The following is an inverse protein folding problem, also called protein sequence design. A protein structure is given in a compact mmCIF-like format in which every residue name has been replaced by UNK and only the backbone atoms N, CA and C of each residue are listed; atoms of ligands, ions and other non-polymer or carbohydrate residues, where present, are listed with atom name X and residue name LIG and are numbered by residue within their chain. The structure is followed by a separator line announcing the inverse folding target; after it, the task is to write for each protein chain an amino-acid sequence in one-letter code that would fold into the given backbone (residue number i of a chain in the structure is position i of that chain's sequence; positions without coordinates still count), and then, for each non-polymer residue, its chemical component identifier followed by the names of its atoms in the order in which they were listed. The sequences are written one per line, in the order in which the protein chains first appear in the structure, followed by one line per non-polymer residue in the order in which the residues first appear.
data_IF_230328172854
#
_entry.id   IF_230328172854
#
_cell.length_a   1.000
_cell.length_b   1.000
_cell.length_c   1.000
_cell.angle_alpha   90.00
_cell.angle_beta   90.00
_cell.angle_gamma   90.00
#
_symmetry.space_group_name_H-M   'P 1'
#
loop_
_entity.id
_entity.type
_entity.pdbx_description
1 polymer ?
#
# COMPACT_ATOMS: atom_id res chain seq x y z
N UNK A 1 1.22 -20.88 -1.88
CA UNK A 1 -0.18 -21.54 -2.92
C UNK A 1 1.17 -22.50 -3.18
N UNK A 2 0.81 -23.28 -3.89
CA UNK A 2 1.57 -24.52 -5.31
C UNK A 2 1.20 -23.88 -6.40
N UNK A 3 1.74 -23.65 -7.59
CA UNK A 3 1.61 -23.48 -8.83
C UNK A 3 0.63 -24.51 -9.31
N UNK A 4 -0.72 -24.54 -10.26
CA UNK A 4 -1.13 -25.40 -10.90
C UNK A 4 -0.59 -25.03 -12.40
N UNK A 5 0.46 -26.44 -12.62
CA UNK A 5 0.80 -26.56 -13.61
C UNK A 5 -0.37 -27.26 -15.02
N UNK A 6 -0.01 -26.44 -16.05
CA UNK A 6 -0.97 -27.07 -17.50
C UNK A 6 -0.03 -28.63 -17.97
N UNK A 7 -0.69 -29.24 -18.60
CA UNK A 7 0.07 -30.27 -19.31
C UNK A 7 1.31 -29.68 -20.35
N UNK A 8 1.20 -28.58 -20.50
CA UNK A 8 2.62 -28.12 -21.78
C UNK A 8 3.40 -27.38 -20.44
N UNK A 9 3.61 -27.90 -19.37
CA UNK A 9 4.50 -27.21 -18.24
C UNK A 9 4.44 -25.35 -17.95
N UNK A 10 2.90 -24.87 -18.57
CA UNK A 10 2.88 -23.35 -18.06
C UNK A 10 2.64 -23.65 -16.46
N UNK A 11 3.19 -22.96 -15.42
CA UNK A 11 2.91 -22.46 -14.46
C UNK A 11 2.06 -21.25 -14.16
N UNK A 12 0.45 -21.41 -13.36
CA UNK A 12 -0.27 -20.75 -12.74
C UNK A 12 -0.11 -20.10 -11.38
N UNK A 13 0.29 -19.28 -10.83
CA UNK A 13 0.16 -18.67 -9.35
C UNK A 13 -0.75 -18.06 -9.04
N UNK A 14 -1.69 -18.36 -7.89
CA UNK A 14 -3.04 -17.81 -7.26
C UNK A 14 -2.20 -16.43 -6.64
N UNK A 15 -3.44 -15.76 -6.51
CA UNK A 15 -3.15 -14.55 -5.51
C UNK A 15 -2.93 -15.23 -3.95
N UNK A 16 -2.18 -14.83 -2.82
CA UNK A 16 -2.46 -15.09 -1.23
C UNK A 16 -3.18 -14.13 -0.72
N UNK A 17 -4.19 -14.52 -0.82
CA UNK A 17 -5.50 -12.97 0.15
C UNK A 17 -4.58 -12.69 1.08
N UNK A 18 -3.95 -13.80 2.45
CA UNK A 18 -3.44 -12.92 3.53
C UNK A 18 -2.44 -11.94 3.61
N UNK A 19 -1.68 -12.38 2.35
CA UNK A 19 -0.48 -11.25 1.98
C UNK A 19 -1.09 -9.82 1.54
N UNK A 20 -2.17 -9.89 0.37
CA UNK A 20 -3.07 -8.57 -0.19
C UNK A 20 -3.66 -7.91 0.52
N UNK A 21 -4.99 -8.07 1.17
CA UNK A 21 -5.70 -7.97 1.97
C UNK A 21 -5.45 -6.63 2.36
N UNK A 22 -4.12 -7.05 3.69
CA UNK A 22 -3.99 -5.84 4.07
C UNK A 22 -3.28 -5.05 4.15
N UNK A 23 -2.94 -4.48 1.95
CA UNK A 23 -2.20 -3.89 2.04
C UNK A 23 -3.33 -2.94 0.85
N UNK A 24 -3.84 -3.71 0.17
CA UNK A 24 -5.22 -3.50 -0.75
C UNK A 24 -6.47 -2.83 0.11
N UNK A 25 -7.08 -3.07 0.99
CA UNK A 25 -7.75 -2.39 1.92
C UNK A 25 -7.80 -0.74 2.86
N UNK A 26 -8.69 -0.06 1.91
CA UNK A 26 -8.01 1.38 2.45
C UNK A 26 -9.08 1.41 4.02
N UNK A 27 -10.03 0.45 4.04
CA UNK A 27 -10.81 0.10 4.81
C UNK A 27 -10.59 -0.74 6.43
N UNK A 28 -9.84 -1.57 5.96
CA UNK A 28 -9.10 -3.12 6.75
C UNK A 28 -7.77 -3.14 7.09
N UNK A 29 -7.16 -2.12 5.80
CA UNK A 29 -5.77 -2.28 5.53
C UNK A 29 -5.06 -1.29 6.01
N UNK A 30 -3.79 -1.40 5.64
CA UNK A 30 -2.50 -0.32 5.88
C UNK A 30 -2.98 0.73 5.60
N UNK A 31 -3.65 1.00 3.95
CA UNK A 31 -3.68 2.84 3.57
C UNK A 31 -4.53 3.20 4.12
N UNK A 32 -5.72 2.87 5.07
CA UNK A 32 -6.87 3.29 5.93
C UNK A 32 -5.93 4.32 7.09
N UNK A 33 -4.89 4.06 7.40
CA UNK A 33 -4.58 5.02 8.62
C UNK A 33 -4.40 6.08 8.89
N UNK A 34 -5.02 6.37 10.20
CA UNK A 34 -5.30 7.75 10.04
C UNK A 34 -4.04 8.44 9.85
N UNK A 35 -3.03 8.46 10.17
CA UNK A 35 -1.96 9.23 9.98
C UNK A 35 -1.66 9.66 8.77
N UNK A 36 -2.05 8.56 7.58
CA UNK A 36 -1.49 9.24 6.35
C UNK A 36 -2.53 10.13 5.51
N UNK A 37 -2.03 10.07 4.40
CA UNK A 37 -2.42 11.71 3.33
C UNK A 37 -4.19 11.15 3.03
N UNK A 38 -4.61 12.12 3.28
CA UNK A 38 -5.96 12.00 3.01
C UNK A 38 -6.40 12.28 1.35
N UNK A 39 -6.65 11.30 0.77
CA UNK A 39 -6.75 11.22 -0.88
C UNK A 39 -8.15 12.10 -1.44
N UNK A 40 -8.87 12.25 -0.84
CA UNK A 40 -9.83 13.13 -1.19
C UNK A 40 -10.10 14.70 -0.67
N UNK A 41 -9.49 15.08 -0.07
CA UNK A 41 -9.10 16.81 0.35
C UNK A 41 -7.75 16.93 -0.03
N UNK A 42 -8.61 18.00 -1.30
CA UNK A 42 -7.53 18.54 -2.56
C UNK A 42 -7.79 20.01 -2.52
N UNK A 43 -6.76 21.14 -2.36
CA UNK A 43 -7.12 22.26 -2.52
C UNK A 43 -7.57 22.98 -3.74
N UNK A 44 -7.95 21.93 -4.61
CA UNK A 44 -8.59 22.32 -6.17
C UNK A 44 -10.02 22.52 -5.65
N UNK A 45 -10.52 21.80 -5.13
CA UNK A 45 -11.75 21.71 -4.64
C UNK A 45 -12.03 22.75 -3.21
N UNK A 46 -11.31 23.27 -2.46
CA UNK A 46 -11.12 23.72 -1.08
C UNK A 46 -11.17 25.16 -1.19
N UNK A 47 -10.39 25.83 -1.95
CA UNK A 47 -10.26 27.05 -2.42
C UNK A 47 -11.43 27.89 -3.21
N UNK A 48 -11.96 29.08 -2.95
CA UNK A 48 -12.85 30.19 -3.81
C UNK A 48 -11.86 30.23 -5.16
N UNK A 49 -13.11 29.60 -5.94
CA UNK A 49 -12.64 29.75 -7.59
C UNK A 49 -12.09 31.07 -7.90
N UNK A 50 -12.42 32.28 -7.41
CA UNK A 50 -11.60 33.30 -7.70
C UNK A 50 -10.12 33.47 -6.98
N UNK A 51 -9.82 32.71 -6.22
CA UNK A 51 -8.47 32.41 -5.64
C UNK A 51 -7.47 31.61 -6.99
N UNK A 52 -8.69 30.43 -7.14
CA UNK A 52 -7.99 29.33 -8.04
C UNK A 52 -7.89 30.42 -10.02
N UNK A 53 -8.92 30.76 -9.92
CA UNK A 53 -8.88 32.35 -11.58
C UNK A 53 -7.51 32.92 -11.32
N UNK A 54 -7.25 33.32 -10.35
CA UNK A 54 -5.80 34.51 -10.14
C UNK A 54 -4.79 33.65 -10.33
N UNK A 55 -4.81 32.55 -10.43
CA UNK A 55 -3.70 31.56 -11.04
C UNK A 55 -3.97 31.04 -12.10
N UNK A 56 -4.67 30.99 -13.06
CA UNK A 56 -5.04 30.64 -14.24
C UNK A 56 -6.02 29.98 -13.84
N UNK A 57 -6.66 29.02 -13.10
CA UNK A 57 -7.11 27.89 -12.91
C UNK A 57 -8.60 28.39 -13.18
N UNK A 58 -9.43 28.10 -14.80
CA UNK A 58 -10.48 28.70 -14.63
C UNK A 58 -11.67 27.77 -13.90
N UNK A 59 -11.36 26.50 -13.59
CA UNK A 59 -12.63 25.85 -12.46
C UNK A 59 -11.97 25.03 -11.64
N UNK A 60 -12.85 24.49 -10.82
CA UNK A 60 -12.72 23.53 -10.12
C UNK A 60 -12.21 22.59 -10.42
N UNK A 61 -11.39 21.86 -9.70
CA UNK A 61 -10.52 20.67 -10.30
C UNK A 61 -9.49 19.90 -9.39
N UNK A 62 -9.22 19.08 -9.31
CA UNK A 62 -7.94 18.30 -8.67
C UNK A 62 -6.62 19.05 -8.54
N UNK A 63 -6.08 19.13 -7.94
CA UNK A 63 -4.45 19.92 -8.30
C UNK A 63 -3.71 18.88 -7.80
N UNK A 64 -3.96 17.68 -6.96
CA UNK A 64 -3.12 16.89 -6.23
C UNK A 64 -2.54 17.63 -5.32
N UNK A 65 -2.77 19.08 -4.53
CA UNK A 65 -2.17 19.25 -3.65
C UNK A 65 -3.51 19.62 -2.45
N UNK A 66 -2.45 18.02 -1.46
CA UNK A 66 -3.35 17.86 -0.89
C UNK A 66 -2.47 17.76 0.62
N UNK A 67 -2.82 18.47 1.76
CA UNK A 67 -2.08 18.44 3.36
C UNK A 67 -2.84 18.34 4.04
N UNK A 68 -3.98 17.20 4.16
CA UNK A 68 -4.41 16.64 5.42
C UNK A 68 -4.34 15.31 5.63
N UNK A 69 -4.18 14.80 6.57
CA UNK A 69 -4.15 13.24 7.04
C UNK A 69 -5.54 12.75 7.18
N UNK A 70 -5.81 11.73 6.60
CA UNK A 70 -7.22 10.44 6.99
C UNK A 70 -8.38 10.90 8.53
N UNK A 71 -6.77 11.16 9.30
CA UNK A 71 -7.61 11.39 11.25
C UNK A 71 -8.25 11.07 11.80
N UNK A 72 -9.43 10.09 10.80
CA UNK A 72 -10.76 9.40 11.16
C UNK A 72 -11.71 9.54 10.04
N UNK A 73 -11.97 8.36 9.89
CA UNK A 73 -13.23 8.16 8.51
C UNK A 73 -14.46 8.59 9.14
N UNK A 74 -14.97 8.81 10.25
CA UNK A 74 -16.24 8.99 10.26
C UNK A 74 -16.36 10.66 10.67
N UNK A 75 -15.39 11.36 10.31
CA UNK A 75 -15.72 13.16 10.32
C UNK A 75 -15.33 13.39 8.94
N UNK A 76 -15.68 14.76 8.88
CA UNK A 76 -15.66 15.22 7.15
C UNK A 76 -14.37 15.83 6.85
N UNK A 77 -14.56 15.91 5.74
CA UNK A 77 -13.64 16.59 4.92
C UNK A 77 -12.93 17.86 5.65
N UNK A 78 -14.01 18.55 6.27
CA UNK A 78 -14.01 20.23 6.84
C UNK A 78 -12.56 20.03 8.20
N UNK A 79 -12.87 18.84 8.51
CA UNK A 79 -12.32 18.76 10.12
C UNK A 79 -10.85 17.44 10.17
N UNK A 80 -10.54 17.53 9.51
CA UNK A 80 -9.73 16.61 8.76
C UNK A 80 -8.25 17.39 9.42
N UNK A 81 -7.43 16.61 10.38
CA UNK A 81 -6.25 17.55 10.44
C UNK A 81 -4.55 17.55 9.87
N UNK A 82 -4.13 18.78 9.78
CA UNK A 82 -2.62 18.58 8.93
C UNK A 82 -1.97 16.83 8.89
N UNK A 83 -1.53 16.38 7.50
CA UNK A 83 -0.68 15.58 7.23
C UNK A 83 0.38 15.92 7.87
N UNK A 84 1.50 15.13 8.34
CA UNK A 84 2.92 15.27 9.50
C UNK A 84 3.70 13.69 8.55
N UNK A 85 4.38 14.76 7.54
CA UNK A 85 5.13 13.72 6.77
C UNK A 85 6.14 12.29 7.50
N UNK A 86 6.68 12.87 8.59
CA UNK A 86 7.62 11.98 9.65
C UNK A 86 6.83 10.95 10.51
N UNK A 87 5.51 11.58 11.10
CA UNK A 87 4.78 10.64 11.30
C UNK A 87 3.94 9.26 10.72
N UNK A 88 3.92 9.88 8.92
CA UNK A 88 3.31 9.45 8.28
C UNK A 88 4.35 8.03 7.91
N UNK A 89 5.40 8.47 7.86
CA UNK A 89 6.88 7.84 7.00
C UNK A 89 7.09 6.99 7.96
N UNK A 90 7.20 7.12 9.54
CA UNK A 90 7.09 6.19 10.80
C UNK A 90 6.55 4.94 11.02
N UNK A 91 4.96 5.30 10.39
CA UNK A 91 3.87 4.83 10.48
C UNK A 91 4.05 3.82 9.25
N UNK A 92 4.32 4.11 8.17
CA UNK A 92 4.62 3.25 6.78
C UNK A 92 5.81 2.10 7.38
N UNK A 93 6.66 2.56 8.03
CA UNK A 93 7.91 1.64 8.67
C UNK A 93 7.20 0.95 9.63
N UNK A 94 6.66 0.94 10.39
CA UNK A 94 5.76 -0.33 10.97
C UNK A 94 4.64 -0.81 10.94
N UNK A 95 4.39 -0.64 9.65
CA UNK A 95 3.40 -1.39 8.85
C UNK A 95 4.11 -2.37 8.17
N UNK A 96 5.49 -2.02 7.86
CA UNK A 96 6.19 -2.95 7.26
C UNK A 96 6.81 -3.90 7.83
N UNK A 97 6.82 -3.65 9.15
CA UNK A 97 7.47 -4.88 10.27
C UNK A 97 6.31 -5.56 10.52
N UNK A 98 5.27 -5.21 11.12
CA UNK A 98 4.13 -5.82 10.92
C UNK A 98 3.32 -7.12 10.00
N UNK A 99 3.95 -5.89 8.40
CA UNK A 99 3.81 -7.00 7.53
C UNK A 99 4.35 -8.02 7.26
N UNK A 100 5.54 -7.72 6.99
CA UNK A 100 6.58 -8.88 7.20
C UNK A 100 7.02 -10.33 8.42
N UNK A 101 6.55 -9.53 9.77
CA UNK A 101 6.47 -10.57 11.10
C UNK A 101 5.44 -11.66 10.75
N UNK A 102 4.02 -11.28 9.92
CA UNK A 102 2.87 -11.68 9.47
C UNK A 102 3.12 -12.90 8.37
N UNK A 103 4.16 -12.31 7.62
CA UNK A 103 4.59 -13.27 6.42
C UNK A 103 5.20 -14.09 7.05
N UNK A 104 6.52 -13.97 7.86
CA UNK A 104 6.96 -15.02 8.29
C UNK A 104 6.26 -16.29 8.83
N UNK A 105 5.61 -15.76 10.23
CA UNK A 105 4.81 -16.65 10.70
C UNK A 105 4.05 -17.35 9.70
N UNK A 106 3.48 -16.69 8.65
CA UNK A 106 2.46 -17.63 7.67
C UNK A 106 3.60 -18.97 6.67
N UNK A 107 4.70 -17.90 6.21
CA UNK A 107 5.56 -18.77 5.79
C UNK A 107 6.20 -20.56 6.17
N UNK A 108 6.62 -20.09 7.86
CA UNK A 108 6.97 -21.08 9.27
C UNK A 108 5.74 -22.25 9.28
N UNK A 109 4.33 -21.61 9.05
CA UNK A 109 3.36 -22.11 9.48
C UNK A 109 3.05 -23.70 8.13
N UNK A 110 3.43 -23.07 6.89
CA UNK A 110 3.52 -23.37 5.39
C UNK A 110 4.69 -24.22 5.33
N UNK A 111 5.68 -24.03 5.87
CA UNK A 111 6.92 -24.98 5.58
C UNK A 111 6.73 -26.12 6.38
N UNK A 112 6.08 -26.37 7.57
CA UNK A 112 5.69 -27.23 8.72
C UNK A 112 4.86 -28.17 8.08
N UNK A 113 3.82 -27.83 6.86
CA UNK A 113 2.61 -28.73 6.86
C UNK A 113 2.83 -29.28 5.39
N UNK A 114 4.15 -28.70 4.73
CA UNK A 114 4.53 -28.67 3.64
C UNK A 114 5.80 -29.49 3.09
N UNK A 115 6.09 -30.06 2.19
CA UNK A 115 7.54 -30.84 1.62
C UNK A 115 8.14 -30.40 0.56
N UNK A 116 7.51 -28.84 0.44
CA UNK A 116 8.32 -28.21 -0.58
C UNK A 116 8.05 -26.72 0.09
N UNK A 117 9.43 -26.02 -0.32
CA UNK A 117 9.70 -23.90 0.07
C UNK A 117 8.22 -23.57 -0.64
N UNK A 118 7.28 -23.34 0.72
CA UNK A 118 6.05 -22.40 0.41
C UNK A 118 7.03 -20.69 -0.45
N UNK A 119 5.84 -20.73 -1.24
CA UNK A 119 5.75 -19.10 -1.75
C UNK A 119 4.61 -18.86 -1.29
N UNK A 120 4.67 -17.00 -1.29
CA UNK A 120 3.58 -16.17 -1.57
C UNK A 120 3.55 -15.44 -2.66
N UNK A 121 2.26 -15.14 -3.39
CA UNK A 121 2.31 -14.49 -4.31
C UNK A 121 1.24 -13.16 -4.02
N UNK A 122 2.40 -12.33 -4.02
CA UNK A 122 0.94 -10.75 -3.87
C UNK A 122 1.08 -9.90 -4.72
N UNK A 123 0.40 -10.25 -5.69
CA UNK A 123 0.94 -8.52 -6.69
C UNK A 123 -0.52 -7.90 -6.65
N UNK A 124 0.36 -6.93 -6.76
CA UNK A 124 -0.57 -4.77 -6.21
C UNK A 124 -0.40 -4.59 -7.91
N UNK A 125 -1.19 -3.69 -8.01
CA UNK A 125 -1.45 -2.57 -9.22
C UNK A 125 -0.38 -1.67 -8.77
N UNK A 126 0.31 -1.31 -9.75
CA UNK A 126 1.71 -0.20 -9.24
C UNK A 126 1.25 1.32 -9.23
N UNK A 127 -0.05 2.02 -9.66
CA UNK A 127 -0.89 3.30 -8.89
C UNK A 127 -1.14 2.94 -7.52
N UNK A 128 -1.37 1.80 -6.98
CA UNK A 128 -1.69 1.75 -5.45
C UNK A 128 -0.61 2.52 -4.71
N UNK A 129 0.69 2.22 -5.28
CA UNK A 129 1.92 2.66 -4.38
C UNK A 129 2.48 4.22 -5.01
N UNK A 130 1.97 5.69 -4.20
CA UNK A 130 2.19 6.62 -4.19
C UNK A 130 1.04 7.68 -4.83
N UNK A 131 -0.14 6.71 -5.21
CA UNK A 131 -1.24 7.46 -5.81
C UNK A 131 -2.57 7.02 -4.82
N UNK A 132 -3.09 5.85 -4.97
CA UNK A 132 -3.61 5.52 -3.95
C UNK A 132 -3.55 5.63 -2.55
N UNK A 133 -2.39 5.08 -2.05
CA UNK A 133 -1.32 4.99 -0.89
C UNK A 133 -0.47 5.83 -1.33
N UNK A 134 -0.46 7.02 -0.83
CA UNK A 134 1.19 8.29 -0.92
C UNK A 134 2.19 7.67 -0.25
N UNK A 135 1.62 6.92 1.06
CA UNK A 135 3.27 6.28 1.96
C UNK A 135 3.52 4.95 1.28
N UNK A 136 2.89 4.50 0.39
CA UNK A 136 3.41 2.94 -0.39
C UNK A 136 4.60 2.76 -0.77
N UNK A 137 5.11 3.77 -1.45
CA UNK A 137 6.42 3.68 -1.55
C UNK A 137 7.56 3.74 -0.82
N UNK A 138 7.52 4.17 0.81
CA UNK A 138 7.80 3.98 1.99
C UNK A 138 7.55 3.04 2.58
N UNK A 139 6.74 2.25 2.41
CA UNK A 139 6.15 0.75 2.73
C UNK A 139 7.34 0.12 2.05
N UNK A 140 7.09 0.12 1.03
CA UNK A 140 7.56 -0.74 -0.19
C UNK A 140 8.83 -0.66 0.37
N UNK A 141 9.75 0.45 0.27
CA UNK A 141 11.59 0.41 0.95
C UNK A 141 11.62 0.10 2.07
N UNK A 142 11.00 0.15 3.38
CA UNK A 142 11.10 -0.31 3.80
C UNK A 142 10.75 -2.15 4.14
N UNK A 143 9.83 -3.49 3.28
CA UNK A 143 9.73 -4.60 2.69
C UNK A 143 11.17 -4.91 2.06
N UNK A 144 11.61 -3.81 1.48
CA UNK A 144 12.99 -4.39 0.87
C UNK A 144 14.14 -4.39 1.70
N UNK A 145 14.10 -3.30 2.19
CA UNK A 145 15.16 -3.14 3.64
C UNK A 145 15.26 -4.38 4.70
N UNK A 146 14.12 -4.60 4.99
CA UNK A 146 14.12 -5.56 6.18
C UNK A 146 13.61 -6.90 6.04
N UNK A 147 13.39 -7.09 4.87
CA UNK A 147 12.56 -8.65 4.93
C UNK A 147 13.44 -9.84 4.72
N UNK A 148 15.20 -9.47 4.85
CA UNK A 148 16.07 -10.77 5.64
C UNK A 148 16.08 -11.08 7.19
N UNK A 149 15.73 -9.61 7.62
CA UNK A 149 15.37 -9.80 8.95
C UNK A 149 14.85 -10.28 9.94
N UNK A 150 13.20 -10.81 9.02
CA UNK A 150 12.71 -11.48 9.00
C UNK A 150 12.08 -13.20 8.25
N UNK A 151 13.57 -13.45 7.76
CA UNK A 151 14.04 -14.67 7.31
C UNK A 151 13.23 -15.10 5.33
N UNK A 152 12.31 -14.19 4.93
CA UNK A 152 11.70 -13.72 3.82
C UNK A 152 12.75 -13.51 2.40
N UNK A 153 12.86 -14.07 1.66
CA UNK A 153 13.39 -13.81 0.22
C UNK A 153 12.60 -13.27 -0.42
N UNK A 154 12.82 -12.39 -1.07
CA UNK A 154 11.76 -11.57 -2.02
C UNK A 154 12.54 -12.04 -3.27
N UNK A 155 11.36 -12.28 -4.32
CA UNK A 155 11.83 -12.32 -5.69
C UNK A 155 10.91 -11.63 -6.33
N UNK A 156 11.27 -11.15 -7.57
CA UNK A 156 10.45 -10.33 -8.95
C UNK A 156 10.04 -11.31 -9.91
N UNK A 157 9.02 -11.85 -10.13
CA UNK A 157 8.67 -12.46 -11.52
C UNK A 157 9.74 -12.28 -12.62
N UNK A 158 10.84 -12.72 -13.31
CA UNK A 158 11.07 -12.23 -14.45
C UNK A 158 9.76 -12.35 -15.70
N UNK A 159 9.38 -11.36 -16.27
CA UNK A 159 8.85 -11.91 -17.69
C UNK A 159 10.64 -12.24 -18.21
N UNK A 160 10.52 -13.37 -19.10
CA UNK A 160 10.71 -13.71 -20.18
C UNK A 160 10.45 -12.99 -21.43
N UNK A 161 11.38 -11.64 -22.64
CA UNK A 161 10.91 -10.87 -23.05
C UNK A 161 11.79 -12.21 -24.31
#
# INVERSE_FOLDING_TARGET
ALPICSKKGVAFFGRDSESTLPVWSAKDGFPGDKVYREFHKDLGWELPLSKLQKKGISTKRPLGLKFHKITDENISLGEKEFYLENEAKNKAAEHADAYLLERSKQLEKLTLSSSFKPLLVAPFDAELFGHWWYEGPFFIENILKKSSKYSIRLKIGRAHV
#
